data_IF_916185100399
#
_entry.id   IF_916185100399
#
_cell.length_a   1.000
_cell.length_b   1.000
_cell.length_c   1.000
_cell.angle_alpha   90.00
_cell.angle_beta   90.00
_cell.angle_gamma   90.00
#
_symmetry.space_group_name_H-M   'P 1'
#
loop_
_entity.id
_entity.type
_entity.pdbx_description
1 polymer ?
#
# COMPACT_ATOMS: atom_id res chain seq x y z
N UNK A 1 3.56 20.37 -3.73
CA UNK A 1 3.46 18.81 -2.87
C UNK A 1 2.37 18.26 -4.25
N UNK A 2 2.90 16.93 -4.47
CA UNK A 2 1.45 15.82 -5.20
C UNK A 2 0.64 15.63 -4.16
N UNK A 3 -0.23 15.36 -4.44
CA UNK A 3 -1.60 14.47 -3.81
C UNK A 3 -1.25 13.30 -3.00
N UNK A 4 -0.06 12.41 -4.10
CA UNK A 4 0.44 11.11 -3.53
C UNK A 4 1.76 11.38 -2.53
N UNK A 5 2.42 12.54 -2.94
CA UNK A 5 3.51 13.26 -1.88
C UNK A 5 2.92 12.86 -0.52
N UNK A 6 1.82 13.80 -0.37
CA UNK A 6 0.80 14.48 0.90
C UNK A 6 0.73 12.85 1.06
N UNK A 7 -0.32 11.78 0.89
CA UNK A 7 -0.25 10.49 1.09
C UNK A 7 0.65 9.78 1.51
N UNK A 8 1.92 9.38 0.88
CA UNK A 8 2.77 9.27 1.51
C UNK A 8 3.28 9.40 2.96
N UNK A 9 3.20 11.01 3.57
CA UNK A 9 3.61 11.57 4.25
C UNK A 9 2.38 11.42 5.34
N UNK A 10 1.38 10.98 5.45
CA UNK A 10 0.02 10.33 6.21
C UNK A 10 0.71 8.95 6.97
N UNK A 11 0.97 8.24 5.84
CA UNK A 11 1.45 6.73 5.94
C UNK A 11 2.03 6.86 6.88
N UNK A 12 3.50 7.73 6.48
CA UNK A 12 4.95 7.78 7.78
C UNK A 12 4.28 8.57 8.96
N UNK A 13 3.36 9.56 8.62
CA UNK A 13 3.41 10.18 10.16
C UNK A 13 2.39 9.44 11.12
N UNK A 14 1.29 8.45 10.52
CA UNK A 14 0.14 7.22 10.96
C UNK A 14 0.94 6.26 11.49
N UNK A 15 1.77 5.96 10.82
CA UNK A 15 2.87 4.69 11.31
C UNK A 15 3.89 4.63 12.27
N UNK A 16 3.78 6.11 12.65
CA UNK A 16 4.76 6.71 13.66
C UNK A 16 3.77 7.09 15.03
N UNK A 17 2.49 7.46 14.88
CA UNK A 17 1.53 8.19 15.77
C UNK A 17 0.76 7.24 16.12
N UNK A 18 0.91 5.59 15.92
CA UNK A 18 -0.42 4.70 15.94
C UNK A 18 -1.16 4.94 16.95
N UNK A 19 -0.58 5.19 18.24
CA UNK A 19 -1.49 5.62 19.52
C UNK A 19 -2.22 6.41 19.84
N UNK A 20 -2.27 7.21 18.59
CA UNK A 20 -3.56 8.34 18.32
C UNK A 20 -4.39 7.85 16.98
N UNK A 21 -4.09 7.02 16.80
CA UNK A 21 -5.74 6.02 15.72
C UNK A 21 -6.35 5.06 16.71
N UNK A 22 -7.48 5.07 16.59
CA UNK A 22 -8.52 4.00 16.65
C UNK A 22 -8.48 2.62 15.44
N UNK A 23 -8.74 1.81 15.80
CA UNK A 23 -8.56 0.74 14.78
C UNK A 23 -9.46 1.01 13.46
N UNK A 24 -10.15 1.36 14.09
CA UNK A 24 -11.30 2.12 12.44
C UNK A 24 -10.41 2.93 11.81
N UNK A 25 -9.62 3.78 12.26
CA UNK A 25 -8.92 4.74 11.64
C UNK A 25 -7.51 3.87 10.97
N UNK A 26 -7.06 3.11 11.60
CA UNK A 26 -5.83 1.63 10.97
C UNK A 26 -6.01 1.51 9.64
N UNK A 27 -7.29 0.55 10.17
CA UNK A 27 -7.95 -0.04 8.95
C UNK A 27 -8.23 0.60 7.32
N UNK A 28 -9.05 1.99 7.71
CA UNK A 28 -9.40 2.94 6.79
C UNK A 28 -7.98 3.19 5.93
N UNK A 29 -6.81 3.35 6.75
CA UNK A 29 -5.82 4.33 6.52
C UNK A 29 -5.41 3.06 5.60
N UNK A 30 -5.04 1.66 5.80
CA UNK A 30 -4.61 0.61 4.87
C UNK A 30 -5.31 0.33 4.16
N UNK A 31 -7.10 0.19 3.88
CA UNK A 31 -7.92 -0.14 3.15
C UNK A 31 -7.61 1.09 2.00
N UNK A 32 -7.51 2.40 2.09
CA UNK A 32 -7.35 3.39 1.26
C UNK A 32 -5.53 3.00 0.80
N UNK A 33 -4.71 2.58 1.46
CA UNK A 33 -3.29 2.45 0.94
C UNK A 33 -3.45 1.58 -0.38
N UNK A 34 -3.98 0.17 0.40
CA UNK A 34 -4.74 -0.90 -0.66
C UNK A 34 -5.06 -0.68 -2.10
N UNK A 35 -6.12 0.37 -2.12
CA UNK A 35 -6.86 1.16 -3.31
C UNK A 35 -5.76 1.59 -3.95
N UNK A 36 -4.95 2.80 -3.57
CA UNK A 36 -4.46 3.98 -4.16
C UNK A 36 -2.96 2.78 -4.88
N UNK A 37 -2.42 1.80 -4.28
CA UNK A 37 -1.39 0.97 -4.73
C UNK A 37 -1.95 -0.04 -5.82
N UNK A 38 -3.16 -0.64 -5.86
CA UNK A 38 -3.73 -1.04 -6.59
C UNK A 38 -4.01 -0.28 -8.05
N UNK A 39 -4.66 1.10 -7.72
CA UNK A 39 -5.07 1.95 -8.89
C UNK A 39 -3.48 2.33 -9.96
N UNK A 40 -2.89 2.64 -9.38
CA UNK A 40 -1.30 3.03 -9.35
C UNK A 40 -0.10 1.80 -10.75
N UNK A 41 -0.88 0.27 -9.72
CA UNK A 41 -0.30 -0.47 -10.17
C UNK A 41 -1.05 -1.27 -11.63
N UNK A 42 -2.30 -1.12 -12.23
CA UNK A 42 -3.45 -0.76 -13.04
C UNK A 42 -3.05 0.27 -14.14
N UNK A 43 -2.47 1.29 -13.77
CA UNK A 43 -2.13 2.78 -14.68
C UNK A 43 -0.91 2.34 -15.50
N UNK A 44 0.28 1.76 -14.23
CA UNK A 44 1.59 1.47 -15.03
C UNK A 44 1.43 0.25 -16.06
N UNK A 45 0.37 -0.74 -15.93
CA UNK A 45 0.39 -2.04 -16.57
C UNK A 45 1.05 -3.02 -15.86
N UNK A 46 1.11 -3.02 -14.39
CA UNK A 46 1.36 -4.14 -13.30
C UNK A 46 0.02 -5.03 -13.20
N UNK A 47 0.42 -6.38 -13.85
CA UNK A 47 -0.93 -7.65 -13.36
C UNK A 47 -0.78 -7.82 -12.27
N UNK A 48 -1.90 -8.16 -11.64
CA UNK A 48 -1.93 -9.10 -10.38
C UNK A 48 -1.53 -10.56 -10.48
N UNK A 49 -0.68 -10.86 -10.41
CA UNK A 49 -0.25 -12.33 -10.63
C UNK A 49 -0.39 -13.36 -10.01
N UNK A 50 -0.22 -14.82 -10.45
CA UNK A 50 -0.56 -15.76 -9.14
C UNK A 50 1.21 -15.72 -7.94
N UNK A 51 0.39 -15.31 -7.29
CA UNK A 51 1.98 -15.60 -5.67
C UNK A 51 1.60 -14.69 -4.85
N UNK A 52 2.53 -14.51 -3.90
CA UNK A 52 2.46 -13.85 -2.92
C UNK A 52 2.21 -12.22 -3.09
N UNK A 53 1.70 -11.54 -3.30
CA UNK A 53 1.50 -10.19 -3.35
C UNK A 53 1.20 -9.47 -2.13
N UNK A 54 2.33 -8.57 -1.78
CA UNK A 54 2.33 -7.53 -0.26
C UNK A 54 0.70 -7.05 -0.66
N UNK A 55 0.18 -6.18 -1.17
CA UNK A 55 -0.70 -5.30 -1.10
C UNK A 55 -1.90 -6.62 -0.54
N UNK A 56 -2.01 -8.29 -1.17
CA UNK A 56 -3.08 -8.87 -0.34
C UNK A 56 -2.66 -8.53 0.70
N UNK A 57 -1.18 -9.52 1.53
CA UNK A 57 -0.91 -9.11 2.84
C UNK A 57 -1.07 -8.07 3.52
N UNK A 58 -1.04 -6.36 2.81
CA UNK A 58 -1.44 -5.39 3.61
C UNK A 58 -2.96 -5.30 3.86
N UNK A 59 -4.14 -6.33 3.29
CA UNK A 59 -5.21 -5.84 2.97
C UNK A 59 -5.57 -6.95 4.11
N UNK A 60 -4.96 -8.48 4.29
CA UNK A 60 -5.26 -8.84 5.38
C UNK A 60 -4.84 -8.30 7.06
N UNK A 61 -3.78 -7.78 6.80
CA UNK A 61 -3.58 -7.01 8.14
C UNK A 61 -4.61 -6.09 8.29
N UNK A 62 -5.03 -4.81 7.22
CA UNK A 62 -6.32 -4.47 7.24
C UNK A 62 -7.50 -4.74 8.00
N UNK A 63 -8.32 -6.00 7.72
CA UNK A 63 -9.36 -6.86 7.61
C UNK A 63 -9.07 -7.19 8.62
N UNK A 64 -7.87 -8.14 9.62
CA UNK A 64 -8.00 -8.18 11.30
C UNK A 64 -8.00 -7.33 12.25
N UNK A 65 -7.45 -5.94 12.18
CA UNK A 65 -7.27 -4.85 12.84
C UNK A 65 -8.79 -4.57 13.81
N UNK A 66 -9.90 -4.49 13.44
CA UNK A 66 -11.07 -4.84 14.63
C UNK A 66 -11.30 -6.26 15.19
N UNK A 67 -10.67 -6.99 14.85
CA UNK A 67 -10.77 -8.00 15.56
C UNK A 67 -9.56 -8.44 17.03
N UNK A 68 -8.74 -6.91 16.34
CA UNK A 68 -7.45 -7.48 17.93
C UNK A 68 -6.82 -8.59 17.41
N UNK A 69 -6.58 -9.15 16.14
CA UNK A 69 -5.27 -10.04 16.10
C UNK A 69 -4.43 -9.51 15.36
N UNK A 70 -3.87 -8.40 15.57
CA UNK A 70 -2.65 -7.90 14.96
C UNK A 70 -1.74 -6.69 16.35
N UNK A 71 -0.79 -6.79 15.88
CA UNK A 71 -0.26 -6.05 17.10
C UNK A 71 0.14 -4.71 16.65
N UNK A 72 0.24 -3.89 17.28
CA UNK A 72 0.26 -2.25 17.14
C UNK A 72 1.94 -2.51 15.68
N UNK A 73 3.01 -3.14 16.08
CA UNK A 73 4.22 -3.60 15.60
C UNK A 73 3.47 -4.07 13.51
N UNK A 74 2.10 -5.30 13.81
CA UNK A 74 2.15 -5.85 12.27
C UNK A 74 1.55 -4.30 11.55
N UNK A 75 0.90 -3.70 12.52
CA UNK A 75 0.01 -2.38 11.80
C UNK A 75 0.67 -1.46 11.28
N UNK A 76 1.75 -1.20 12.19
CA UNK A 76 3.30 -0.21 11.65
C UNK A 76 3.84 -0.50 10.83
N UNK A 77 4.53 -1.41 10.27
CA UNK A 77 4.76 -2.29 9.51
C UNK A 77 4.13 -2.07 8.06
N UNK A 78 3.18 -2.39 8.20
CA UNK A 78 2.06 -2.61 7.14
C UNK A 78 2.00 -1.19 6.66
N UNK A 79 1.93 -0.02 7.30
CA UNK A 79 1.27 1.48 6.58
C UNK A 79 2.80 2.19 5.71
N UNK A 80 4.10 1.31 6.79
CA UNK A 80 5.33 2.06 6.35
C UNK A 80 5.34 1.16 5.02
N UNK A 81 5.47 -0.46 4.89
CA UNK A 81 5.13 -1.02 3.83
C UNK A 81 4.50 -0.39 2.81
N UNK A 82 3.17 0.01 2.79
CA UNK A 82 2.30 0.72 1.82
C UNK A 82 3.21 1.96 1.36
N UNK A 83 3.42 3.03 2.33
CA UNK A 83 4.19 4.34 2.30
C UNK A 83 5.12 3.80 1.02
N UNK A 84 6.10 2.50 1.53
CA UNK A 84 7.19 2.64 0.42
C UNK A 84 6.57 2.00 -1.18
N UNK A 85 5.57 1.26 -1.59
CA UNK A 85 5.41 0.53 -2.67
C UNK A 85 4.41 2.05 -3.18
N UNK A 86 3.86 2.78 -2.57
CA UNK A 86 3.22 4.19 -2.75
C UNK A 86 4.35 5.20 -3.59
N UNK A 87 5.00 5.10 -3.19
CA UNK A 87 6.60 5.83 -3.02
C UNK A 87 7.00 5.08 -4.87
N UNK A 88 7.35 4.11 -4.54
CA UNK A 88 8.35 3.17 -5.84
C UNK A 88 7.10 3.20 -7.05
N UNK A 89 6.07 3.01 -7.11
CA UNK A 89 5.05 3.35 -8.56
C UNK A 89 5.19 4.78 -8.18
N UNK A 90 4.55 5.80 -7.59
CA UNK A 90 5.21 7.05 -7.77
C UNK A 90 6.34 7.44 -8.39
N UNK A 91 7.36 7.05 -8.25
CA UNK A 91 8.11 7.41 -9.30
C UNK A 91 8.33 6.92 -10.47
N UNK A 92 7.84 6.04 -10.77
CA UNK A 92 7.60 4.83 -11.66
C UNK A 92 6.79 5.74 -13.11
N UNK A 93 5.41 6.23 -11.95
CA UNK A 93 4.87 6.98 -13.08
C UNK A 93 5.47 8.51 -13.35
N UNK A 94 6.27 9.38 -12.57
CA UNK A 94 6.79 10.48 -12.67
C UNK A 94 8.05 10.51 -13.68
N UNK A 95 8.61 9.11 -13.88
CA UNK A 95 9.63 8.63 -14.62
C UNK A 95 9.03 8.54 -16.17
N UNK A 96 7.54 8.68 -16.07
CA UNK A 96 6.58 7.83 -17.76
C UNK A 96 6.99 6.50 -17.79
N UNK A 97 7.82 5.59 -17.06
CA UNK A 97 8.41 4.48 -17.34
C UNK A 97 6.77 3.42 -17.37
N UNK A 98 6.44 3.02 -18.76
CA UNK A 98 5.60 2.05 -19.22
C UNK A 98 6.55 0.62 -18.89
N UNK A 99 5.72 -0.15 -18.14
CA UNK A 99 6.32 -1.75 -17.87
C UNK A 99 5.16 -2.42 -19.00
N UNK A 100 5.86 -3.58 -19.42
CA UNK A 100 4.94 -4.42 -20.25
C UNK A 100 5.66 -5.83 -20.09
N UNK A 101 4.73 -6.88 -19.44
CA UNK A 101 5.46 -8.35 -19.71
C UNK A 101 4.70 -8.88 -20.90
N UNK A 102 5.54 -9.09 -21.63
CA UNK A 102 5.34 -10.17 -22.86
C UNK A 102 4.85 -11.72 -22.47
N UNK A 103 4.16 -12.32 -22.97
CA UNK A 103 3.87 -13.51 -22.89
C UNK A 103 5.08 -14.62 -23.18
N UNK A 104 5.43 -15.65 -22.47
CA UNK A 104 6.80 -16.26 -22.93
C UNK A 104 5.98 -16.97 -23.71
N UNK A 105 6.93 -17.08 -25.00
CA UNK A 105 7.21 -17.83 -26.27
C UNK A 105 6.60 -19.01 -25.81
N UNK A 106 5.56 -19.83 -26.25
CA UNK A 106 5.26 -21.58 -25.90
C UNK A 106 5.69 -22.39 -26.95
#
# INVERSE_FOLDING_TARGET
>A
MTLTNSFITELVRDANRLENLDDYQKRRMLERAVTTIRDMRETIGIPSGPGRDSVVDIHTVALSIEHGWRSDDDVRNALLQAAGMIRDLHIVLDSKTGISFSEPAG
#
